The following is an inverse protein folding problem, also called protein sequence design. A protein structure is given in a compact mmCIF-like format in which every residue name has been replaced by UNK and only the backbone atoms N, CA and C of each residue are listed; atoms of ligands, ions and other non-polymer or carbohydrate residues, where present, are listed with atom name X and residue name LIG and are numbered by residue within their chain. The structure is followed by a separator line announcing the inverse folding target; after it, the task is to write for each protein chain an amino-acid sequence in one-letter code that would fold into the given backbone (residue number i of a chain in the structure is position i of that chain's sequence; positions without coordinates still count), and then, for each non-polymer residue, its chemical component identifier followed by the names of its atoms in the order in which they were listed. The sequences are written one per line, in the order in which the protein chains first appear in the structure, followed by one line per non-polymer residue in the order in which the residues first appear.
data_IF_596284279426
#
_entry.id   IF_596284279426
#
_cell.length_a   1.000
_cell.length_b   1.000
_cell.length_c   1.000
_cell.angle_alpha   90.00
_cell.angle_beta   90.00
_cell.angle_gamma   90.00
#
_symmetry.space_group_name_H-M   'P 1'
#
loop_
_entity.id
_entity.type
_entity.pdbx_description
1 polymer ?
#
# COMPACT_ATOMS: atom_id res chain seq x y z
N UNK A 1 17.74 17.66 0.93
CA UNK A 1 16.39 18.29 1.66
C UNK A 1 17.41 18.92 3.18
N UNK A 2 17.98 18.11 3.73
CA UNK A 2 19.05 18.44 4.66
C UNK A 2 19.77 20.01 4.45
N UNK A 3 20.09 19.85 2.76
CA UNK A 3 21.10 21.08 2.75
C UNK A 3 20.36 22.15 2.37
N UNK A 4 19.34 22.40 2.01
CA UNK A 4 18.24 23.09 1.56
C UNK A 4 17.49 23.76 2.21
N UNK A 5 16.57 22.68 3.08
CA UNK A 5 15.47 23.24 4.42
C UNK A 5 15.69 22.10 5.25
N UNK A 6 17.01 22.90 6.46
CA UNK A 6 17.03 21.77 7.40
C UNK A 6 15.86 22.14 8.43
N UNK A 7 15.13 23.00 8.99
CA UNK A 7 13.82 22.80 9.31
C UNK A 7 12.58 21.73 9.34
N UNK A 8 12.56 21.98 7.97
CA UNK A 8 11.21 20.77 7.43
C UNK A 8 11.67 19.84 7.15
N UNK A 9 13.32 19.25 6.95
CA UNK A 9 13.95 18.16 7.27
C UNK A 9 13.77 17.46 8.61
N UNK A 10 14.08 18.40 9.39
CA UNK A 10 13.64 17.99 10.90
C UNK A 10 12.35 17.86 11.49
N UNK A 11 11.90 18.60 11.08
CA UNK A 11 10.15 18.36 11.44
C UNK A 11 9.81 17.54 10.72
N UNK A 12 9.96 16.88 9.46
CA UNK A 12 9.57 15.55 8.95
C UNK A 12 10.08 14.72 9.37
N UNK A 13 11.42 14.62 9.79
CA UNK A 13 12.18 13.30 10.40
C UNK A 13 10.76 13.27 12.17
N UNK A 14 11.01 14.18 12.91
CA UNK A 14 10.63 13.86 14.13
C UNK A 14 8.98 13.43 13.86
N UNK A 15 8.41 14.04 12.64
CA UNK A 15 7.07 13.47 11.91
C UNK A 15 7.03 12.00 12.25
N UNK A 16 7.83 11.53 10.90
CA UNK A 16 7.92 10.41 10.97
C UNK A 16 8.49 8.85 11.78
N UNK A 17 9.02 9.41 12.56
CA UNK A 17 9.95 8.55 13.55
C UNK A 17 9.05 8.22 14.71
N UNK A 18 7.50 8.88 14.76
CA UNK A 18 6.89 8.76 16.35
C UNK A 18 6.17 7.38 16.36
N UNK A 19 5.75 6.82 14.91
CA UNK A 19 5.69 5.23 14.98
C UNK A 19 6.06 4.55 15.55
N UNK A 20 7.78 4.91 15.02
CA UNK A 20 8.41 3.56 15.14
C UNK A 20 9.29 3.59 16.70
N UNK A 21 9.41 4.83 17.40
CA UNK A 21 9.95 5.03 18.60
C UNK A 21 8.37 4.83 19.83
N UNK A 22 7.24 5.01 19.35
CA UNK A 22 6.32 5.10 20.46
C UNK A 22 4.86 4.45 20.25
N UNK A 23 5.15 3.84 19.03
CA UNK A 23 3.96 2.88 17.92
C UNK A 23 4.03 1.46 18.82
N UNK A 24 2.74 0.98 18.83
CA UNK A 24 2.51 -0.15 18.80
C UNK A 24 2.54 -1.43 17.92
N UNK A 25 3.06 -1.28 16.67
CA UNK A 25 3.56 -2.00 16.01
C UNK A 25 4.61 -2.06 15.46
N UNK A 26 5.28 -3.70 15.54
CA UNK A 26 6.05 -4.13 15.27
C UNK A 26 7.08 -3.63 14.35
N UNK A 27 8.09 -3.74 14.04
CA UNK A 27 8.80 -3.73 12.71
C UNK A 27 8.39 -3.88 11.23
N UNK A 28 7.95 -5.37 11.26
CA UNK A 28 7.64 -6.18 10.32
C UNK A 28 6.41 -6.04 9.61
N UNK A 29 5.33 -5.51 10.72
CA UNK A 29 4.35 -5.12 9.84
C UNK A 29 4.04 -3.34 9.39
N UNK A 30 4.66 -2.58 10.34
CA UNK A 30 4.94 -1.01 10.10
C UNK A 30 5.13 -1.27 8.17
N UNK A 31 6.62 -1.99 7.68
CA UNK A 31 7.14 -1.92 7.00
C UNK A 31 6.27 -2.83 5.53
N UNK A 32 5.73 -3.42 6.22
CA UNK A 32 4.56 -4.10 5.52
C UNK A 32 2.59 -3.47 5.11
N UNK A 33 2.51 -2.41 5.87
CA UNK A 33 1.99 -1.53 5.87
C UNK A 33 2.65 -0.30 4.69
N UNK A 34 3.80 0.34 4.87
CA UNK A 34 4.83 0.94 4.41
C UNK A 34 4.70 0.46 2.89
N UNK A 35 4.99 -0.73 2.26
CA UNK A 35 4.98 -1.56 0.88
C UNK A 35 3.57 -1.07 0.08
N UNK A 36 2.19 -1.60 0.90
CA UNK A 36 0.85 -1.72 0.51
C UNK A 36 0.80 -0.42 0.39
N UNK A 37 1.24 0.75 1.19
CA UNK A 37 0.99 2.36 0.72
C UNK A 37 1.70 2.59 -0.43
N UNK A 38 2.85 2.35 -0.56
CA UNK A 38 3.32 2.67 -1.71
C UNK A 38 3.50 2.26 -3.34
N UNK A 39 2.80 0.84 -3.24
CA UNK A 39 1.88 -0.17 -4.54
C UNK A 39 0.97 0.16 -4.71
N UNK A 40 -0.34 1.19 -4.03
CA UNK A 40 -1.49 1.37 -4.46
C UNK A 40 -1.42 2.46 -5.52
N UNK A 41 -2.05 2.08 -6.29
CA UNK A 41 -2.05 2.29 -7.90
C UNK A 41 -2.45 4.53 -8.12
N UNK A 42 -2.76 4.72 -6.81
CA UNK A 42 -2.82 6.09 -7.06
C UNK A 42 -1.47 6.61 -6.67
N UNK A 43 -0.56 5.72 -5.97
CA UNK A 43 0.83 6.12 -5.04
C UNK A 43 2.08 5.84 -6.01
N UNK A 44 2.60 4.17 -6.24
CA UNK A 44 3.11 3.92 -7.61
C UNK A 44 4.33 4.61 -7.35
N UNK A 45 5.20 4.58 -6.01
CA UNK A 45 6.41 4.92 -5.73
C UNK A 45 7.14 3.68 -5.51
N UNK A 46 7.87 2.74 -6.17
CA UNK A 46 8.80 2.18 -6.79
C UNK A 46 10.31 2.02 -5.79
N UNK A 47 10.64 2.96 -5.54
CA UNK A 47 11.85 3.35 -4.53
C UNK A 47 11.58 2.89 -3.26
N UNK A 48 10.44 3.41 -2.62
CA UNK A 48 9.97 3.08 -1.19
C UNK A 48 9.77 1.57 -0.72
N UNK A 49 8.80 1.21 -2.06
CA UNK A 49 8.28 -0.71 -2.05
C UNK A 49 9.71 -0.97 -1.86
N UNK A 50 10.93 -0.90 -2.79
CA UNK A 50 11.81 -1.63 -2.38
C UNK A 50 12.78 -1.36 -0.89
N UNK A 51 12.44 -0.26 -0.86
CA UNK A 51 13.40 0.70 0.75
C UNK A 51 12.46 -0.43 2.02
N UNK A 52 11.40 -0.80 1.74
CA UNK A 52 10.54 -1.34 2.62
C UNK A 52 10.78 -2.71 2.69
N UNK A 53 10.50 -3.22 1.60
CA UNK A 53 10.98 -4.41 1.36
C UNK A 53 12.24 -5.06 1.56
N UNK A 54 13.24 -4.26 1.75
CA UNK A 54 14.04 -4.61 2.08
C UNK A 54 14.08 -4.48 3.89
N UNK A 55 13.56 -3.16 4.54
CA UNK A 55 13.32 -3.24 5.91
C UNK A 55 12.35 -4.61 6.58
N UNK A 56 11.80 -4.95 5.99
CA UNK A 56 10.55 -6.18 5.83
C UNK A 56 11.42 -7.30 6.13
N UNK A 57 12.22 -7.71 5.02
CA UNK A 57 12.76 -8.48 5.36
C UNK A 57 13.60 -8.69 6.31
N UNK A 58 14.95 -7.94 6.80
CA UNK A 58 15.74 -7.53 7.89
C UNK A 58 14.70 -7.68 9.37
N UNK A 59 13.70 -7.26 9.40
CA UNK A 59 12.89 -7.47 10.54
C UNK A 59 11.84 -9.09 10.85
N UNK A 60 12.12 -10.03 9.64
CA UNK A 60 11.73 -11.17 9.48
C UNK A 60 10.48 -11.16 8.97
N UNK A 61 10.30 -10.70 7.76
CA UNK A 61 9.13 -10.96 7.25
C UNK A 61 9.37 -12.04 6.01
N UNK A 62 8.58 -12.72 5.33
CA UNK A 62 8.63 -13.39 4.53
C UNK A 62 8.69 -12.95 3.09
N UNK A 63 8.90 -13.19 1.95
CA UNK A 63 8.47 -13.19 0.29
C UNK A 63 7.29 -13.02 0.61
N UNK A 64 6.70 -13.99 0.65
CA UNK A 64 5.44 -13.86 0.75
C UNK A 64 4.57 -13.15 1.46
N UNK A 65 5.01 -12.75 2.55
CA UNK A 65 3.85 -11.57 3.40
C UNK A 65 4.04 -10.33 2.41
N UNK A 66 5.01 -10.37 1.87
CA UNK A 66 5.47 -8.87 0.87
C UNK A 66 4.73 -9.06 -0.17
N UNK A 67 4.61 -10.13 -0.94
CA UNK A 67 4.16 -10.28 -2.18
C UNK A 67 2.03 -10.34 -1.68
N UNK A 68 2.08 -10.65 -0.48
CA UNK A 68 0.38 -10.78 -0.11
C UNK A 68 0.25 -8.85 -0.19
N UNK A 69 1.42 -8.23 0.83
CA UNK A 69 0.95 -7.12 0.94
C UNK A 69 0.55 -6.42 -0.10
N UNK A 70 1.59 -6.39 -1.38
CA UNK A 70 1.38 -5.73 -3.15
C UNK A 70 -0.41 -6.23 -3.64
N UNK A 71 -0.65 -7.84 -3.10
CA UNK A 71 -1.91 -8.35 -3.75
C UNK A 71 -3.05 -7.23 -3.10
N UNK A 72 -2.63 -7.32 -1.91
CA UNK A 72 -4.09 -6.52 -1.73
C UNK A 72 -4.21 -5.05 -1.51
N UNK A 73 -2.67 -4.12 -1.98
CA UNK A 73 -2.99 -2.70 -1.82
C UNK A 73 -3.56 -2.79 -3.93
N UNK A 74 -3.17 -3.92 -4.82
CA UNK A 74 -3.69 -3.99 -6.54
C UNK A 74 -5.26 -3.65 -6.19
N UNK A 75 -6.07 -4.68 -5.41
CA UNK A 75 -7.51 -4.52 -5.24
C UNK A 75 -8.16 -3.45 -5.27
N UNK A 76 -6.95 -2.15 -4.21
CA UNK A 76 -7.66 -1.15 -4.74
C UNK A 76 -8.20 -0.72 -5.88
N UNK A 77 -7.24 -1.09 -6.95
CA UNK A 77 -7.81 -0.62 -8.36
C UNK A 77 -9.04 -1.51 -9.28
N UNK A 78 -8.96 -2.20 -8.35
CA UNK A 78 -10.57 -3.25 -8.78
C UNK A 78 -11.81 -2.73 -8.43
N UNK A 79 -11.55 -1.52 -7.32
CA UNK A 79 -12.81 -0.95 -6.96
C UNK A 79 -13.85 -0.59 -7.57
N UNK A 80 -13.85 -0.11 -8.74
CA UNK A 80 -14.82 0.06 -9.75
C UNK A 80 -15.39 -0.95 -10.56
N UNK A 81 -14.50 -2.00 -10.40
CA UNK A 81 -15.08 -3.43 -10.75
C UNK A 81 -16.41 -4.09 -10.38
N UNK A 82 -16.02 -4.02 -8.74
CA UNK A 82 -16.93 -4.76 -7.79
C UNK A 82 -17.62 -4.21 -6.99
N UNK A 83 -18.04 -2.31 -7.36
CA UNK A 83 -19.08 -1.27 -7.81
C UNK A 83 -19.76 -2.00 -8.91
N UNK A 84 -19.91 -1.97 -10.24
CA UNK A 84 -20.13 -2.56 -11.29
C UNK A 84 -21.03 -3.67 -11.17
N UNK A 85 -20.08 -4.75 -10.35
CA UNK A 85 -21.37 -6.14 -10.51
C UNK A 85 -22.02 -5.80 -9.63
N UNK A 86 -22.01 -5.26 -7.69
CA UNK A 86 -23.03 -5.01 -6.97
C UNK A 86 -24.21 -4.13 -7.25
N UNK A 87 -24.26 -3.30 -8.51
CA UNK A 87 -24.86 -2.05 -8.99
C UNK A 87 -25.99 -2.66 -9.45
N UNK A 88 -27.75 -2.76 -8.98
CA UNK A 88 -28.28 -2.99 -9.94
C UNK A 88 -28.39 -2.39 -11.29
N UNK A 89 -28.12 -3.40 -12.49
CA UNK A 89 -27.62 -2.46 -13.82
C UNK A 89 -28.96 -2.05 -14.60
N UNK A 90 -30.13 -2.01 -14.21
CA UNK A 90 -31.48 -1.09 -14.91
C UNK A 90 -30.91 -1.93 -16.07
N UNK A 91 -30.22 -2.52 -16.75
CA UNK A 91 -29.71 -3.23 -18.19
C UNK A 91 -30.98 -3.93 -18.33
N UNK A 92 -31.74 -4.42 -19.41
CA UNK A 92 -32.40 -5.86 -19.72
C UNK A 92 -31.25 -6.81 -19.43
N UNK A 93 -31.76 -8.27 -19.12
CA UNK A 93 -31.01 -8.62 -18.85
C UNK A 93 -30.45 -9.39 -20.89
N UNK A 94 -29.21 -8.85 -21.32
CA UNK A 94 -28.90 -9.60 -22.34
C UNK A 94 -29.08 -11.01 -22.32
N UNK A 95 -29.92 -11.77 -23.43
CA UNK A 95 -30.12 -13.29 -23.27
C UNK A 95 -28.59 -13.79 -23.57
N UNK A 96 -28.48 -14.99 -22.74
CA UNK A 96 -27.04 -15.37 -22.89
C UNK A 96 -26.36 -16.13 -24.49
N UNK A 97 -25.71 -15.99 -24.78
CA UNK A 97 -25.69 -16.80 -26.17
C UNK A 97 -25.61 -17.93 -25.81
N UNK A 98 -26.92 -18.81 -26.47
CA UNK A 98 -27.23 -19.96 -26.15
C UNK A 98 -28.68 -19.74 -26.39
N UNK A 99 -29.49 -18.88 -25.80
CA UNK A 99 -30.99 -18.72 -25.71
C UNK A 99 -31.46 -18.41 -27.32
#
# INVERSE_FOLDING_TARGET
MLALDPEMFEAYTNFSTVVAEHGSLDTRLRELIYIAIDCVVTRLYVPGVEIDARNALDAGATPDQILGAMEIAVLTGADPYFEAIQRPTGLPATARPGD
#
